data_IF_915872456551
#
_entry.id   IF_915872456551
#
_cell.length_a   1.000
_cell.length_b   1.000
_cell.length_c   1.000
_cell.angle_alpha   90.00
_cell.angle_beta   90.00
_cell.angle_gamma   90.00
#
_symmetry.space_group_name_H-M   'P 1'
#
loop_
_entity.id
_entity.type
_entity.pdbx_description
1 polymer ?
#
# COMPACT_ATOMS: atom_id res chain seq x y z
N UNK A 1 -6.13 0.79 -12.88
CA UNK A 1 -8.37 1.15 -12.56
C UNK A 1 -8.74 -0.31 -11.93
N UNK A 2 -9.07 0.03 -11.15
CA UNK A 2 -9.49 -1.61 -10.27
C UNK A 2 -11.15 -1.63 -10.87
N UNK A 3 -11.56 -0.39 -12.03
CA UNK A 3 -13.45 -0.88 -12.00
C UNK A 3 -12.99 -1.60 -13.46
N UNK A 4 -14.01 -2.63 -13.29
CA UNK A 4 -13.86 -3.66 -14.54
C UNK A 4 -12.51 -4.50 -15.07
N UNK A 5 -13.03 -5.86 -15.40
CA UNK A 5 -12.18 -6.55 -15.48
C UNK A 5 -11.32 -7.26 -14.42
N UNK A 6 -12.05 -7.58 -13.18
CA UNK A 6 -11.42 -7.51 -12.07
C UNK A 6 -10.26 -8.96 -11.83
N UNK A 7 -10.84 -10.18 -12.77
CA UNK A 7 -9.59 -11.16 -12.81
C UNK A 7 -8.38 -10.60 -13.38
N UNK A 8 -8.40 -9.28 -14.31
CA UNK A 8 -7.32 -9.01 -15.02
C UNK A 8 -6.71 -7.85 -14.73
N UNK A 9 -7.32 -6.92 -13.69
CA UNK A 9 -6.38 -6.49 -13.02
C UNK A 9 -5.76 -7.32 -11.43
N UNK A 10 -6.38 -8.28 -10.97
CA UNK A 10 -5.85 -8.73 -9.79
C UNK A 10 -4.39 -9.56 -10.61
N UNK A 11 -4.62 -10.31 -11.45
CA UNK A 11 -3.81 -11.24 -12.61
C UNK A 11 -2.25 -10.09 -12.62
N UNK A 12 -2.32 -8.91 -12.98
CA UNK A 12 -2.01 -7.95 -13.03
C UNK A 12 -1.22 -7.13 -12.03
N UNK A 13 -1.73 -7.30 -10.76
CA UNK A 13 -1.16 -7.11 -9.78
C UNK A 13 -0.48 -7.80 -8.66
N UNK A 14 -1.07 -9.21 -8.91
CA UNK A 14 -0.49 -10.44 -8.29
C UNK A 14 1.11 -10.59 -9.13
N UNK A 15 0.82 -10.13 -10.60
CA UNK A 15 2.10 -10.76 -11.45
C UNK A 15 3.30 -9.88 -11.14
N UNK A 16 3.10 -8.45 -10.87
CA UNK A 16 3.94 -7.40 -10.66
C UNK A 16 4.18 -7.37 -9.24
N UNK A 17 3.25 -7.67 -7.79
CA UNK A 17 4.39 -7.83 -7.05
C UNK A 17 5.31 -9.05 -6.70
N UNK A 18 4.35 -10.52 -7.01
CA UNK A 18 5.64 -11.48 -7.22
C UNK A 18 7.22 -11.14 -8.25
N UNK A 19 7.02 -10.02 -9.33
CA UNK A 19 8.22 -9.61 -9.76
C UNK A 19 9.07 -8.67 -8.31
N UNK A 20 8.34 -7.89 -7.97
CA UNK A 20 8.99 -7.01 -6.38
C UNK A 20 9.13 -8.12 -5.64
N UNK A 21 8.28 -9.23 -5.21
CA UNK A 21 9.14 -10.25 -4.37
C UNK A 21 10.15 -11.18 -4.73
N UNK A 22 9.83 -11.33 -5.61
CA UNK A 22 11.34 -12.11 -6.40
C UNK A 22 12.56 -11.39 -6.71
N UNK A 23 12.29 -9.66 -6.73
CA UNK A 23 13.59 -9.16 -6.40
C UNK A 23 14.11 -8.78 -5.28
N UNK A 24 13.32 -8.92 -4.11
CA UNK A 24 13.98 -8.53 -2.99
C UNK A 24 14.21 -9.77 -2.57
N UNK A 25 13.78 -11.68 -2.62
CA UNK A 25 14.84 -12.34 -2.29
C UNK A 25 15.39 -12.59 -3.31
N UNK A 26 15.97 -12.06 -4.65
CA UNK A 26 17.28 -12.34 -4.60
C UNK A 26 18.14 -11.19 -3.87
N UNK A 27 18.15 -10.33 -3.45
CA UNK A 27 18.66 -9.81 -3.17
C UNK A 27 19.15 -10.19 -1.49
N UNK A 28 18.27 -10.58 -1.00
CA UNK A 28 18.16 -11.20 0.28
C UNK A 28 19.04 -12.19 0.46
N UNK A 29 19.18 -12.88 -1.00
CA UNK A 29 20.00 -14.47 -0.71
C UNK A 29 21.26 -13.71 -1.14
N UNK A 30 21.91 -12.91 -1.84
CA UNK A 30 23.15 -12.44 -2.29
C UNK A 30 23.95 -12.32 -1.55
N UNK A 31 23.96 -12.10 -0.28
CA UNK A 31 24.91 -11.63 0.42
C UNK A 31 24.37 -12.46 1.71
N UNK A 32 25.22 -14.48 2.19
CA UNK A 32 24.60 -14.74 2.94
C UNK A 32 24.95 -14.66 4.70
N UNK A 33 26.03 -13.41 4.28
CA UNK A 33 26.57 -13.32 5.73
C UNK A 33 25.78 -11.62 5.96
N UNK A 34 25.28 -11.49 5.32
CA UNK A 34 24.35 -10.09 5.69
C UNK A 34 22.85 -10.29 6.27
N UNK A 35 22.15 -9.91 7.24
CA UNK A 35 20.41 -9.95 7.36
C UNK A 35 20.09 -8.92 6.70
N UNK A 36 19.21 -8.86 5.56
CA UNK A 36 18.88 -7.77 5.31
C UNK A 36 17.08 -7.99 5.85
N UNK A 37 16.91 -6.39 5.80
CA UNK A 37 15.73 -5.81 6.89
C UNK A 37 14.97 -4.98 5.22
N UNK A 38 13.91 -5.46 4.77
CA UNK A 38 13.24 -5.11 3.78
C UNK A 38 11.79 -4.04 3.89
N UNK A 39 11.70 -3.03 3.45
CA UNK A 39 10.17 -2.35 3.15
C UNK A 39 9.80 -2.98 1.76
N UNK A 40 8.40 -2.66 1.23
CA UNK A 40 7.93 -2.60 0.01
C UNK A 40 6.58 -1.71 0.63
N UNK A 41 7.01 -0.41 0.12
CA UNK A 41 5.34 0.33 -0.10
C UNK A 41 5.34 0.78 -1.51
N UNK A 42 4.16 1.08 -1.78
CA UNK A 42 3.96 2.11 -2.55
C UNK A 42 2.00 1.66 -3.01
N UNK A 43 1.58 2.19 -4.10
CA UNK A 43 -0.03 2.41 -4.26
C UNK A 43 -0.03 0.66 -4.46
N UNK A 44 -0.47 -0.28 -4.04
CA UNK A 44 -1.10 -1.53 -4.59
C UNK A 44 -2.23 -1.52 -4.82
N UNK A 45 -3.21 -0.76 -5.35
CA UNK A 45 -4.55 -0.76 -5.65
C UNK A 45 -5.47 -2.08 -5.19
N UNK A 46 -4.72 -2.62 -4.01
CA UNK A 46 -5.94 -3.77 -3.38
C UNK A 46 -6.51 -3.21 -1.94
N UNK A 47 -7.43 -3.80 -1.43
CA UNK A 47 -7.68 -3.33 -0.27
C UNK A 47 -9.05 -4.28 -0.12
N UNK A 48 -7.90 -5.18 1.27
CA UNK A 48 -8.53 -6.78 1.17
C UNK A 48 -9.58 -6.36 2.34
N UNK A 49 -9.60 -4.93 3.56
CA UNK A 49 -11.01 -4.77 4.40
C UNK A 49 -11.67 -4.52 3.50
N UNK A 50 -12.35 -4.52 2.41
CA UNK A 50 -13.37 -3.66 1.17
C UNK A 50 -13.89 -5.20 0.89
N UNK A 51 -15.15 -5.60 0.84
CA UNK A 51 -15.98 -6.71 0.14
C UNK A 51 -15.35 -7.40 -1.00
N UNK A 52 -15.12 -6.13 -2.03
CA UNK A 52 -14.54 -6.66 -3.33
C UNK A 52 -13.35 -7.31 -3.31
N UNK A 53 -12.31 -6.98 -2.55
CA UNK A 53 -11.28 -7.89 -2.61
C UNK A 53 -10.93 -9.21 -1.31
N UNK A 54 -11.62 -9.60 -0.61
CA UNK A 54 -11.69 -10.24 0.51
C UNK A 54 -11.48 -11.70 -0.38
N UNK A 55 -11.23 -11.96 -0.83
CA UNK A 55 -10.86 -12.99 -2.01
C UNK A 55 -9.69 -12.34 -3.18
N UNK A 56 -9.58 -11.34 -3.20
CA UNK A 56 -8.19 -10.87 -4.07
C UNK A 56 -6.71 -11.68 -4.14
N UNK A 57 -6.40 -12.23 -5.16
CA UNK A 57 -4.71 -13.06 -4.29
C UNK A 57 -3.28 -12.19 -4.72
N UNK A 58 -4.00 -10.64 -4.78
CA UNK A 58 -2.83 -9.30 -5.49
C UNK A 58 -1.69 -9.63 -4.22
N UNK A 59 -2.06 -9.82 -2.61
CA UNK A 59 -1.05 -9.62 -1.94
C UNK A 59 -0.20 -10.90 -1.94
N UNK A 60 -1.00 -12.27 -2.41
CA UNK A 60 -0.63 -13.73 -1.48
C UNK A 60 1.29 -13.93 -1.84
N UNK A 61 2.26 -13.16 -3.33
CA UNK A 61 3.26 -13.31 -2.97
C UNK A 61 3.81 -12.89 -1.94
N UNK A 62 3.19 -12.00 -1.00
CA UNK A 62 3.58 -11.60 -0.30
C UNK A 62 2.93 -11.73 1.47
N UNK A 63 2.37 -13.17 1.27
CA UNK A 63 1.88 -13.33 2.63
C UNK A 63 2.25 -14.01 3.61
N UNK A 64 3.87 -14.16 3.76
CA UNK A 64 4.66 -14.57 4.77
C UNK A 64 5.32 -12.78 5.30
N UNK A 65 5.18 -11.80 4.82
CA UNK A 65 5.45 -10.62 5.58
C UNK A 65 3.82 -9.92 5.93
N UNK A 66 4.92 -8.80 7.09
CA UNK A 66 3.88 -8.14 7.64
C UNK A 66 3.78 -6.82 6.84
N UNK A 67 1.78 -6.84 6.69
CA UNK A 67 0.89 -5.56 6.09
C UNK A 67 0.67 -4.64 7.39
N UNK A 68 1.55 -3.26 7.49
CA UNK A 68 1.18 -2.48 8.68
C UNK A 68 -0.17 -2.03 8.86
N UNK A 69 -0.52 -1.92 7.63
CA UNK A 69 -2.21 -1.68 7.48
C UNK A 69 -3.57 -2.90 8.28
N UNK A 70 -2.69 -3.78 8.13
CA UNK A 70 -3.44 -4.55 8.69
C UNK A 70 -3.43 -5.21 10.08
N UNK A 71 -2.37 -5.14 10.65
CA UNK A 71 -2.10 -5.21 11.79
C UNK A 71 -1.58 -4.31 13.50
N UNK A 72 -1.66 -3.04 12.60
CA UNK A 72 -1.79 -2.11 13.07
C UNK A 72 -3.51 -1.97 14.17
N UNK A 73 -3.87 -1.74 15.09
CA UNK A 73 -5.56 -1.48 16.04
C UNK A 73 -6.04 -0.35 15.74
N UNK A 74 -5.61 0.31 14.84
CA UNK A 74 -5.96 1.99 14.95
C UNK A 74 -6.79 0.97 13.16
N UNK A 75 -8.44 2.00 13.74
CA UNK A 75 -9.64 1.77 12.81
C UNK A 75 -9.58 3.09 12.16
N UNK A 76 -10.32 2.40 10.39
CA UNK A 76 -10.52 3.69 9.70
C UNK A 76 -9.13 4.09 8.97
N UNK A 77 -8.44 3.65 8.45
CA UNK A 77 -7.11 3.95 7.55
C UNK A 77 -7.79 4.02 6.52
N UNK A 78 -7.59 5.41 5.48
CA UNK A 78 -7.40 5.66 4.54
C UNK A 78 -6.75 6.11 3.82
N UNK A 79 -6.39 5.81 2.74
CA UNK A 79 -4.95 6.35 1.80
C UNK A 79 -5.55 7.06 0.21
N UNK A 80 -6.99 6.43 0.25
CA UNK A 80 -7.69 6.82 -1.01
C UNK A 80 -8.67 7.38 -0.39
N UNK A 81 -9.37 9.12 -0.70
CA UNK A 81 -10.68 10.03 0.34
C UNK A 81 -11.31 9.31 -1.07
N UNK A 82 -12.81 9.00 -0.12
CA UNK A 82 -13.82 9.52 -0.56
C UNK A 82 -14.05 10.66 -2.10
N UNK A 83 -14.17 10.66 -3.14
CA UNK A 83 -14.53 11.53 -3.97
C UNK A 83 -15.65 11.16 -4.52
N UNK A 84 -16.54 12.36 -5.01
CA UNK A 84 -17.44 12.64 -5.61
C UNK A 84 -18.19 13.83 -6.36
N UNK A 85 -17.68 13.32 -8.04
CA UNK A 85 -18.10 14.16 -9.17
C UNK A 85 -19.26 13.33 -9.84
N UNK A 86 -20.38 14.13 -10.29
CA UNK A 86 -21.37 12.88 -11.33
C UNK A 86 -20.55 13.24 -12.57
N UNK A 87 -19.99 11.66 -13.31
CA UNK A 87 -20.54 10.74 -13.10
C UNK A 87 -19.92 9.88 -12.10
N UNK A 88 -18.61 10.31 -11.55
CA UNK A 88 -17.35 9.51 -10.79
C UNK A 88 -17.94 9.57 -9.56
N UNK A 89 -18.17 7.87 -8.60
CA UNK A 89 -18.12 7.88 -7.14
C UNK A 89 -16.81 6.82 -6.68
N UNK A 90 -16.09 7.42 -5.84
CA UNK A 90 -14.38 6.63 -5.95
C UNK A 90 -14.94 6.79 -4.28
N UNK A 91 -15.24 5.28 -3.72
CA UNK A 91 -15.29 4.96 -2.14
C UNK A 91 -13.65 4.87 -1.94
N UNK A 92 -13.60 5.62 -0.53
CA UNK A 92 -12.23 5.71 0.76
C UNK A 92 -11.71 3.94 0.24
N UNK A 93 -10.41 3.89 0.35
CA UNK A 93 -9.63 2.84 0.28
C UNK A 93 -8.45 3.05 1.02
N UNK A 94 -7.08 1.48 1.51
CA UNK A 94 -6.51 1.71 1.87
C UNK A 94 -5.62 0.59 0.40
N UNK A 95 -5.55 1.77 -0.42
CA UNK A 95 -4.70 1.04 -1.67
C UNK A 95 -3.04 0.92 -1.67
N UNK A 96 -2.44 2.36 -1.07
CA UNK A 96 -1.29 2.12 -0.67
C UNK A 96 -0.91 1.61 0.73
N UNK A 97 0.23 0.87 1.14
CA UNK A 97 0.50 -0.55 1.43
C UNK A 97 1.82 -0.55 1.75
N UNK A 98 2.10 -0.86 3.16
CA UNK A 98 3.60 -0.96 3.90
C UNK A 98 3.64 -2.32 4.37
N UNK A 99 4.83 -3.16 3.60
CA UNK A 99 4.42 -4.35 3.44
C UNK A 99 6.69 -4.83 4.11
N UNK A 100 6.45 -5.03 5.55
CA UNK A 100 7.89 -5.26 5.98
C UNK A 100 8.04 -6.81 6.27
N UNK A 101 9.32 -7.07 5.84
CA UNK A 101 10.29 -8.66 6.07
C UNK A 101 9.80 -8.93 7.42
N UNK A 102 10.68 -10.30 7.21
CA UNK A 102 9.95 -10.67 9.21
C UNK A 102 11.19 -10.86 9.87
N UNK A 103 12.41 -9.84 9.38
CA UNK A 103 13.77 -9.20 9.72
C UNK A 103 13.14 -8.55 10.63
N UNK A 104 12.36 -7.27 9.73
CA UNK A 104 12.55 -5.71 10.04
C UNK A 104 10.91 -5.66 11.37
N UNK A 105 10.74 -6.75 12.06
CA UNK A 105 10.39 -6.79 13.77
C UNK A 105 10.65 -7.01 14.37
N UNK A 106 12.18 -7.21 14.51
CA UNK A 106 13.35 -7.23 15.81
C UNK A 106 14.39 -6.65 15.37
N UNK A 107 14.66 -6.49 16.40
CA UNK A 107 16.19 -5.70 16.84
C UNK A 107 17.19 -5.66 15.65
N UNK A 108 18.26 -5.23 15.47
CA UNK A 108 18.23 -3.65 15.10
C UNK A 108 17.45 -2.94 15.32
N UNK A 109 16.48 -3.11 14.04
CA UNK A 109 15.67 -2.27 13.34
C UNK A 109 14.42 -2.97 13.54
N UNK A 110 13.36 -1.42 13.56
CA UNK A 110 11.77 -1.80 14.05
C UNK A 110 11.45 -1.23 13.00
N UNK A 111 10.30 -1.76 12.27
CA UNK A 111 9.05 -0.69 11.69
C UNK A 111 8.37 -0.38 13.07
N UNK A 112 7.91 1.35 12.72
CA UNK A 112 6.77 2.17 13.61
C UNK A 112 5.22 1.43 12.72
N UNK A 113 4.35 2.02 13.79
CA UNK A 113 2.83 2.16 12.44
C UNK A 113 3.16 2.99 11.40
N UNK A 114 2.03 2.51 10.68
CA UNK A 114 1.70 3.22 9.30
C UNK A 114 0.94 4.44 9.58
N UNK A 115 1.44 5.98 8.81
CA UNK A 115 1.20 7.00 9.43
C UNK A 115 0.34 7.68 7.91
N UNK A 116 -0.83 8.15 8.05
CA UNK A 116 -1.51 8.92 7.08
C UNK A 116 -1.16 10.58 7.23
N UNK A 117 -0.85 11.07 6.00
CA UNK A 117 -1.00 12.54 5.50
C UNK A 117 -2.10 13.26 4.98
N UNK A 118 -2.80 13.65 6.29
CA UNK A 118 -4.35 13.78 5.58
C UNK A 118 -4.36 15.51 4.98
N UNK A 119 -3.22 16.52 5.14
CA UNK A 119 -3.53 17.58 4.36
C UNK A 119 -2.97 17.47 3.13
N UNK A 120 -3.25 18.89 2.46
CA UNK A 120 -3.16 19.09 0.99
C UNK A 120 -4.00 18.14 0.20
N UNK A 121 -5.03 17.33 0.74
CA UNK A 121 -5.76 16.81 -0.68
C UNK A 121 -7.30 17.32 -1.06
N UNK A 122 -7.25 17.70 -2.24
CA UNK A 122 -8.75 18.01 -2.65
C UNK A 122 -9.86 16.80 -2.32
N UNK A 123 -10.54 16.86 -1.84
CA UNK A 123 -11.53 15.59 -2.28
C UNK A 123 -12.47 16.23 -2.63
N UNK A 124 -13.05 17.75 -2.74
CA UNK A 124 -14.23 17.92 -3.54
C UNK A 124 -14.01 18.22 -4.76
N UNK A 125 -12.98 18.26 -5.78
CA UNK A 125 -12.66 18.27 -6.93
C UNK A 125 -11.95 17.29 -7.72
N UNK A 126 -12.38 15.99 -8.08
CA UNK A 126 -11.78 15.18 -8.39
C UNK A 126 -11.00 15.59 -9.99
N UNK A 127 -11.17 16.51 -10.29
CA UNK A 127 -10.28 16.91 -11.77
C UNK A 127 -9.17 17.83 -11.32
N UNK A 128 -8.65 17.82 -9.84
CA UNK A 128 -7.78 18.55 -9.13
C UNK A 128 -6.72 18.45 -10.00
N UNK A 129 -5.45 18.85 -10.20
CA UNK A 129 -4.15 18.51 -10.90
C UNK A 129 -3.15 18.45 -9.61
N UNK A 130 -2.66 17.48 -9.50
CA UNK A 130 -1.58 17.64 -8.34
C UNK A 130 -0.57 18.71 -8.75
N UNK A 131 0.00 19.61 -7.69
CA UNK A 131 0.84 20.90 -7.50
C UNK A 131 0.48 21.78 -7.80
N UNK A 132 -1.33 22.48 -8.19
CA UNK A 132 -2.34 23.20 -7.91
C UNK A 132 -3.00 23.96 -6.87
N UNK A 133 -2.78 24.43 -6.39
CA UNK A 133 -3.13 25.39 -4.94
C UNK A 133 -2.60 24.19 -3.62
N UNK A 134 -3.09 23.70 -3.00
CA UNK A 134 -3.11 22.63 -1.71
C UNK A 134 -2.90 21.83 -1.93
N UNK A 135 -3.55 20.88 -3.51
CA UNK A 135 -3.62 19.77 -3.60
C UNK A 135 -1.90 19.11 -4.39
N UNK A 136 -1.70 18.18 -3.44
CA UNK A 136 -1.08 17.15 -3.41
C UNK A 136 -0.62 15.80 -4.60
N UNK A 137 -2.23 15.14 -4.17
CA UNK A 137 -1.93 13.95 -4.80
C UNK A 137 -3.66 13.61 -4.74
N UNK A 138 -3.77 12.70 -5.53
CA UNK A 138 -5.17 11.94 -5.37
C UNK A 138 -5.47 11.25 -4.73
N UNK A 139 -4.08 10.56 -3.81
CA UNK A 139 -3.81 9.77 -2.47
C UNK A 139 -3.48 10.58 -1.18
N UNK A 140 -3.76 10.20 -0.39
CA UNK A 140 -3.08 10.59 0.71
C UNK A 140 -1.28 10.15 1.04
N UNK A 141 -0.68 10.86 1.10
CA UNK A 141 0.54 10.59 1.60
C UNK A 141 1.12 9.74 2.62
N UNK A 142 1.85 8.16 2.71
CA UNK A 142 2.02 7.64 3.75
C UNK A 142 3.71 7.48 3.82
N UNK A 143 3.56 7.01 5.27
CA UNK A 143 5.48 6.65 5.66
C UNK A 143 5.18 5.96 6.69
N UNK A 144 6.36 5.64 6.97
CA UNK A 144 6.49 4.43 8.56
C UNK A 144 7.87 5.13 8.70
N UNK A 145 8.12 4.90 10.36
CA UNK A 145 9.20 5.13 10.65
C UNK A 145 9.70 3.98 10.69
N UNK A 146 11.59 3.71 10.46
CA UNK A 146 12.05 2.54 11.08
C UNK A 146 13.31 3.40 12.16
N UNK A 147 13.02 2.29 13.45
CA UNK A 147 13.37 2.62 14.63
C UNK A 147 14.25 1.52 15.13
N UNK A 148 15.61 2.16 15.70
CA UNK A 148 16.55 1.35 16.26
C UNK A 148 16.80 1.75 17.70
#
# INVERSE_FOLDING_TARGET
SNYGKSLRNESKRFNALQLVRENADQMMDSESDTRWEVVVLGDMNVDPSLAKFQRDRSLAPFRDWTDLFLTTREEGWVTVPYRKSSPFRYESAVFDRILVSPELSREPWTAGPPNVVTQGINTTDPGAIAGKGDHVSDHYPVYVDLQR
#
